data_IF_556096090555
#
_entry.id   IF_556096090555
#
_cell.length_a   1.000
_cell.length_b   1.000
_cell.length_c   1.000
_cell.angle_alpha   90.00
_cell.angle_beta   90.00
_cell.angle_gamma   90.00
#
_symmetry.space_group_name_H-M   'P 1'
#
loop_
_entity.id
_entity.type
_entity.pdbx_description
1 polymer ?
#
# COMPACT_ATOMS: atom_id res chain seq x y z
N UNK A 1 -13.08 -22.55 -1.67
CA UNK A 1 -14.18 -22.97 -2.59
C UNK A 1 -12.99 -22.75 -4.01
N UNK A 2 -13.21 -23.14 -5.30
CA UNK A 2 -12.51 -22.67 -6.44
C UNK A 2 -13.60 -22.33 -7.54
N UNK A 3 -13.25 -21.25 -8.20
CA UNK A 3 -14.17 -20.64 -9.37
C UNK A 3 -12.94 -20.69 -10.41
N UNK A 4 -13.06 -21.71 -11.48
CA UNK A 4 -12.10 -21.89 -12.42
C UNK A 4 -12.53 -22.09 -13.93
N UNK A 5 -11.90 -21.64 -15.31
CA UNK A 5 -11.63 -22.08 -16.27
C UNK A 5 -10.40 -22.52 -16.72
N UNK A 6 -10.50 -23.31 -17.79
CA UNK A 6 -9.13 -24.17 -18.53
C UNK A 6 -8.52 -23.35 -19.23
N UNK A 7 -9.33 -22.34 -19.83
CA UNK A 7 -8.67 -21.21 -20.65
C UNK A 7 -7.57 -20.53 -19.93
N UNK A 8 -6.13 -20.05 -20.55
CA UNK A 8 -5.10 -19.47 -19.51
C UNK A 8 -5.28 -19.55 -18.45
N UNK A 9 -5.52 -21.05 -18.15
CA UNK A 9 -5.87 -21.48 -16.67
C UNK A 9 -6.29 -20.61 -15.33
N UNK A 10 -7.27 -19.55 -15.64
CA UNK A 10 -7.67 -18.95 -14.88
C UNK A 10 -8.55 -18.92 -13.42
N UNK A 11 -8.00 -18.79 -12.34
CA UNK A 11 -8.59 -19.22 -11.17
C UNK A 11 -8.89 -18.28 -9.96
N UNK A 12 -9.82 -18.76 -9.09
CA UNK A 12 -9.94 -17.59 -7.79
C UNK A 12 -10.25 -19.24 -6.61
N UNK A 13 -8.76 -19.08 -6.28
CA UNK A 13 -8.86 -20.64 -5.38
C UNK A 13 -9.44 -20.33 -3.89
N UNK A 14 -10.29 -20.49 -3.04
CA UNK A 14 -10.19 -19.75 -1.32
C UNK A 14 -10.01 -20.75 -0.24
N UNK A 15 -9.76 -20.57 0.52
CA UNK A 15 -9.49 -21.61 1.61
C UNK A 15 -8.55 -22.70 1.89
N UNK A 16 -8.39 -23.85 1.86
CA UNK A 16 -7.43 -24.47 1.74
C UNK A 16 -7.19 -25.55 0.25
N UNK A 17 -5.75 -25.04 -0.65
CA UNK A 17 -5.48 -24.98 -1.78
C UNK A 17 -4.99 -26.31 -2.15
N UNK A 18 -5.46 -26.96 -3.04
CA UNK A 18 -5.07 -28.23 -3.80
C UNK A 18 -4.61 -28.27 -5.16
N UNK A 19 -3.59 -29.25 -5.72
CA UNK A 19 -3.40 -29.21 -6.70
C UNK A 19 -4.63 -30.10 -7.28
N UNK A 20 -4.61 -29.49 -8.60
CA UNK A 20 -5.75 -30.29 -9.26
C UNK A 20 -5.88 -31.83 -9.86
N UNK A 21 -6.60 -32.44 -9.90
CA UNK A 21 -7.26 -34.04 -9.64
C UNK A 21 -7.01 -34.93 -11.35
N UNK A 22 -5.72 -35.78 -11.49
CA UNK A 22 -5.73 -36.72 -10.59
C UNK A 22 -4.71 -37.37 -9.49
N UNK A 23 -3.56 -35.73 -9.81
CA UNK A 23 -2.45 -35.72 -8.85
C UNK A 23 -2.89 -34.77 -7.70
N UNK A 24 -4.44 -34.74 -7.46
CA UNK A 24 -5.16 -33.81 -6.41
C UNK A 24 -5.23 -34.17 -5.08
N UNK A 25 -4.38 -33.82 -4.43
CA UNK A 25 -4.09 -33.82 -2.96
C UNK A 25 -3.32 -33.20 -1.89
N UNK A 26 -2.29 -33.03 -2.57
CA UNK A 26 -1.16 -32.33 -2.31
C UNK A 26 -1.26 -31.09 -2.32
N UNK A 27 -0.83 -30.52 -1.04
CA UNK A 27 -1.46 -29.12 -0.56
C UNK A 27 -0.21 -27.93 -1.35
N UNK A 28 -1.10 -26.92 -1.47
CA UNK A 28 -0.75 -25.79 -2.14
C UNK A 28 -0.16 -24.40 -1.19
N UNK A 29 -1.24 -24.35 -0.50
CA UNK A 29 -1.72 -23.46 0.31
C UNK A 29 -2.61 -22.69 0.92
N UNK A 30 -2.83 -21.99 1.58
CA UNK A 30 -4.35 -21.82 2.37
C UNK A 30 -4.47 -20.14 2.23
N UNK A 31 -5.38 -19.72 2.84
CA UNK A 31 -6.17 -18.33 1.95
C UNK A 31 -6.83 -17.97 0.88
N UNK A 32 -6.44 -17.05 -0.30
CA UNK A 32 -6.81 -16.86 -1.40
C UNK A 32 -5.52 -17.20 -2.65
N UNK A 33 -5.82 -17.50 -4.22
CA UNK A 33 -5.12 -16.87 -5.13
C UNK A 33 -5.76 -16.43 -6.16
N UNK A 34 -5.51 -15.44 -6.87
CA UNK A 34 -6.04 -15.11 -8.47
C UNK A 34 -4.97 -15.57 -9.21
N UNK A 35 -5.31 -16.04 -9.87
CA UNK A 35 -4.04 -16.02 -10.93
C UNK A 35 -5.07 -16.50 -12.71
N UNK A 36 -3.84 -16.42 -13.21
CA UNK A 36 -4.49 -16.53 -14.82
C UNK A 36 -2.95 -16.63 -15.66
N UNK A 37 -3.18 -17.32 -16.71
CA UNK A 37 -1.42 -17.31 -17.44
C UNK A 37 -1.68 -16.19 -18.69
N UNK A 38 -2.78 -15.44 -18.58
CA UNK A 38 -3.08 -13.88 -19.43
C UNK A 38 -3.10 -12.45 -18.60
N UNK A 39 -3.90 -11.74 -19.11
CA UNK A 39 -3.44 -10.66 -18.49
C UNK A 39 -4.41 -10.50 -17.24
N UNK A 40 -3.87 -10.10 -16.18
CA UNK A 40 -4.64 -9.84 -14.73
C UNK A 40 -4.66 -7.62 -14.78
N UNK A 41 -6.13 -7.65 -14.56
CA UNK A 41 -6.06 -6.31 -14.10
C UNK A 41 -6.62 -6.06 -12.41
N UNK A 42 -6.20 -5.43 -12.08
CA UNK A 42 -6.90 -4.74 -10.94
C UNK A 42 -7.12 -3.33 -10.65
N UNK A 43 -8.72 -3.00 -10.85
CA UNK A 43 -8.84 -1.50 -10.92
C UNK A 43 -10.32 -1.55 -9.71
N UNK A 44 -9.59 -0.32 -8.86
CA UNK A 44 -10.87 0.06 -7.80
C UNK A 44 -10.31 1.69 -7.86
N UNK A 45 -11.39 2.18 -8.56
CA UNK A 45 -11.74 3.85 -9.08
C UNK A 45 -11.83 4.74 -7.60
N UNK A 46 -12.57 4.02 -6.21
CA UNK A 46 -12.52 4.67 -5.34
C UNK A 46 -10.80 4.40 -4.51
N UNK A 47 -9.72 3.99 -4.77
CA UNK A 47 -8.47 3.46 -4.57
C UNK A 47 -8.24 2.33 -4.67
N UNK A 48 -7.15 1.58 -3.92
CA UNK A 48 -6.81 0.44 -3.56
C UNK A 48 -5.82 0.20 -2.09
N UNK A 49 -6.55 -0.28 -1.27
CA UNK A 49 -5.36 -0.73 -0.20
C UNK A 49 -5.06 -2.11 -0.63
N UNK A 50 -3.67 -2.31 -0.94
CA UNK A 50 -2.99 -3.39 -0.62
C UNK A 50 -2.28 -4.15 0.60
N UNK A 51 -2.30 -4.58 2.04
CA UNK A 51 -2.16 -4.91 3.09
C UNK A 51 -1.92 -6.21 3.30
N UNK A 52 -1.48 -6.22 4.51
CA UNK A 52 -0.91 -7.86 5.14
C UNK A 52 -1.46 -7.35 6.41
N UNK A 53 -2.11 -6.19 7.12
CA UNK A 53 -2.27 -6.31 8.60
C UNK A 53 -3.89 -6.81 8.21
N UNK A 54 -3.63 -7.82 9.87
CA UNK A 54 -4.31 -8.49 9.76
C UNK A 54 -6.20 -8.17 10.39
N UNK A 55 -7.12 -7.85 9.79
CA UNK A 55 -8.55 -7.69 9.89
C UNK A 55 -9.02 -9.27 10.68
N UNK A 56 -8.93 -9.82 11.42
CA UNK A 56 -9.14 -11.38 11.88
C UNK A 56 -10.96 -11.12 11.81
N UNK A 57 -11.02 -12.05 10.93
CA UNK A 57 -12.71 -12.70 11.18
C UNK A 57 -13.27 -11.65 10.65
N UNK A 58 -12.56 -10.42 9.45
CA UNK A 58 -13.09 -9.25 9.16
C UNK A 58 -14.30 -8.41 9.60
N UNK A 59 -13.59 -8.54 11.66
CA UNK A 59 -14.20 -7.63 12.21
C UNK A 59 -13.95 -5.83 12.21
N UNK A 60 -13.07 -5.71 11.62
CA UNK A 60 -13.55 -3.85 11.05
C UNK A 60 -13.86 -3.83 9.45
N UNK A 61 -13.93 -2.72 9.15
CA UNK A 61 -14.63 -2.57 7.88
C UNK A 61 -13.43 -2.91 6.64
N UNK A 62 -13.82 -2.82 5.45
CA UNK A 62 -12.51 -3.45 4.56
C UNK A 62 -11.54 -2.09 3.74
N UNK A 63 -11.55 -1.18 4.42
CA UNK A 63 -10.71 -0.15 4.12
C UNK A 63 -10.26 0.85 5.42
N UNK A 64 -10.25 0.15 6.34
CA UNK A 64 -9.88 -0.06 7.67
C UNK A 64 -8.11 0.32 7.67
N UNK A 65 -7.57 1.31 7.77
CA UNK A 65 -6.30 1.54 7.88
C UNK A 65 -5.65 2.20 9.26
N UNK A 66 -6.04 2.16 10.01
CA UNK A 66 -5.12 3.22 11.02
C UNK A 66 -3.73 3.26 11.25
N UNK A 67 -3.11 1.92 11.35
CA UNK A 67 -1.62 1.92 11.51
C UNK A 67 -1.39 2.34 10.57
N UNK A 68 -1.56 2.38 9.27
CA UNK A 68 -0.80 3.15 8.04
C UNK A 68 -1.06 4.18 8.15
N UNK A 69 -1.90 4.91 8.83
CA UNK A 69 -1.91 6.56 8.69
C UNK A 69 -1.44 6.65 9.67
N UNK A 70 -1.17 6.22 10.71
CA UNK A 70 -0.18 6.53 11.67
C UNK A 70 0.89 6.74 11.07
N UNK A 71 1.55 5.70 10.77
CA UNK A 71 2.89 5.74 9.98
C UNK A 71 2.97 6.94 9.06
N UNK A 72 2.10 7.30 7.82
CA UNK A 72 2.15 8.38 7.47
C UNK A 72 2.15 9.58 8.06
N UNK A 73 1.51 9.86 9.03
CA UNK A 73 1.73 11.02 9.98
C UNK A 73 3.12 10.72 10.72
N UNK A 74 3.56 10.07 11.11
CA UNK A 74 4.90 10.02 11.21
C UNK A 74 5.89 10.54 10.62
N UNK A 75 5.63 9.71 9.23
CA UNK A 75 6.75 10.33 8.08
C UNK A 75 6.54 11.65 7.49
N UNK A 76 5.35 12.21 7.44
CA UNK A 76 5.13 13.61 7.22
C UNK A 76 5.52 14.60 8.33
N UNK A 77 5.39 14.04 9.93
CA UNK A 77 6.26 14.89 10.54
C UNK A 77 8.03 15.03 10.92
N UNK A 78 8.50 13.69 10.20
CA UNK A 78 9.79 13.85 9.91
C UNK A 78 10.36 14.62 8.74
N UNK A 79 9.55 14.61 7.79
CA UNK A 79 9.51 15.67 6.88
C UNK A 79 9.74 17.08 7.04
N UNK A 80 8.78 17.44 7.67
CA UNK A 80 8.43 18.77 8.74
C UNK A 80 9.37 19.16 9.66
N UNK A 81 9.78 18.28 10.61
CA UNK A 81 11.13 18.63 11.67
C UNK A 81 11.90 18.71 10.79
N UNK A 82 12.75 17.99 9.49
CA UNK A 82 14.07 17.84 9.16
C UNK A 82 14.04 19.27 8.21
N UNK A 83 12.95 19.15 7.49
CA UNK A 83 12.84 20.36 6.59
C UNK A 83 13.20 21.97 7.62
N UNK A 84 12.45 22.04 9.07
CA UNK A 84 12.65 23.12 9.62
C UNK A 84 14.73 23.32 10.27
N UNK A 85 15.03 22.30 10.49
CA UNK A 85 16.01 21.84 10.96
C UNK A 85 17.40 22.59 9.77
N UNK A 86 16.92 21.70 8.82
CA UNK A 86 17.77 22.27 7.74
C UNK A 86 17.39 23.76 7.64
N UNK A 87 16.72 24.55 7.50
CA UNK A 87 16.31 25.79 7.91
C UNK A 87 17.41 26.60 8.75
N UNK A 88 17.30 26.41 9.83
CA UNK A 88 17.62 26.59 11.25
C UNK A 88 19.69 26.23 10.73
N UNK A 89 19.76 25.57 10.10
CA UNK A 89 21.33 25.45 9.29
C UNK A 89 21.80 25.84 8.07
N UNK A 90 20.90 26.43 8.00
CA UNK A 90 21.24 27.21 6.50
C UNK A 90 21.35 26.05 5.06
N UNK A 91 21.22 24.82 5.14
CA UNK A 91 21.28 24.00 4.55
C UNK A 91 19.65 24.51 3.22
N UNK A 92 18.56 24.79 3.80
CA UNK A 92 17.48 25.10 3.23
C UNK A 92 16.84 26.58 3.22
N UNK A 93 16.24 26.99 2.50
CA UNK A 93 15.40 28.09 2.47
C UNK A 93 14.41 27.93 2.47
N UNK A 94 13.11 29.15 2.94
CA UNK A 94 11.85 28.50 3.16
C UNK A 94 11.41 28.56 1.67
N UNK A 95 10.33 28.19 1.41
CA UNK A 95 9.41 27.16 0.00
C UNK A 95 10.70 25.89 -0.70
N UNK A 96 11.80 25.54 0.33
CA UNK A 96 12.47 24.55 -0.62
C UNK A 96 12.22 23.34 -0.28
N UNK A 97 11.04 23.11 0.95
CA UNK A 97 10.69 21.86 1.43
C UNK A 97 9.30 21.88 1.78
N UNK A 98 8.63 23.17 1.96
CA UNK A 98 7.40 23.86 2.63
C UNK A 98 6.12 22.83 1.70
N UNK A 99 6.55 22.94 0.05
CA UNK A 99 5.50 22.30 -0.89
C UNK A 99 5.75 20.42 -0.35
N UNK A 100 6.64 19.93 -0.25
CA UNK A 100 6.85 18.42 -0.36
C UNK A 100 5.62 18.30 1.37
N UNK A 101 6.59 18.98 2.44
CA UNK A 101 5.93 18.75 3.57
C UNK A 101 4.12 18.78 3.47
N UNK A 102 3.36 20.09 2.79
CA UNK A 102 2.16 20.19 2.64
C UNK A 102 1.94 19.36 1.58
N UNK A 103 2.36 18.92 0.49
CA UNK A 103 1.86 17.67 -0.21
C UNK A 103 1.75 16.09 0.37
N UNK A 104 2.48 15.79 1.44
CA UNK A 104 2.54 14.88 2.12
C UNK A 104 1.55 14.73 3.55
N UNK A 105 0.96 15.79 4.05
CA UNK A 105 -0.01 16.55 4.89
C UNK A 105 -1.31 16.41 4.38
N UNK A 106 -1.11 16.48 3.00
CA UNK A 106 -2.55 16.49 2.02
C UNK A 106 -2.75 15.28 1.10
N UNK A 107 -1.96 14.24 1.65
CA UNK A 107 -1.57 13.03 0.86
C UNK A 107 -2.09 12.25 1.81
N UNK A 108 -1.46 12.40 3.24
CA UNK A 108 -1.95 11.58 4.64
C UNK A 108 -3.70 11.92 5.21
N UNK A 109 -3.81 13.15 4.72
CA UNK A 109 -5.46 13.60 5.41
C UNK A 109 -6.17 13.25 4.56
N UNK A 110 -6.06 13.05 3.20
CA UNK A 110 -6.66 12.20 1.99
C UNK A 110 -6.84 10.94 2.28
N UNK A 111 -6.13 10.25 2.55
CA UNK A 111 -5.77 8.57 2.74
C UNK A 111 -6.21 8.54 3.86
N UNK A 112 -6.67 8.54 4.92
CA UNK A 112 -7.05 8.48 6.32
C UNK A 112 -8.41 8.83 6.08
N UNK A 113 -8.63 10.23 5.33
CA UNK A 113 -10.03 10.60 4.95
C UNK A 113 -10.46 11.44 6.31
N UNK A 114 -11.66 12.35 6.25
CA UNK A 114 -12.76 12.71 7.25
C UNK A 114 -14.03 12.38 6.95
N UNK A 115 -14.79 12.06 8.53
CA UNK A 115 -16.52 11.81 8.08
C UNK A 115 -16.49 10.39 7.83
N UNK A 116 -17.46 9.93 7.29
CA UNK A 116 -18.13 8.61 7.03
C UNK A 116 -19.78 8.55 8.56
N UNK A 117 -20.29 7.68 7.81
CA UNK A 117 -21.50 7.03 8.15
C UNK A 117 -21.53 5.58 8.22
N UNK A 118 -21.12 4.68 9.04
CA UNK A 118 -20.78 3.39 9.15
C UNK A 118 -22.13 2.61 9.49
N UNK A 119 -23.54 3.09 9.44
CA UNK A 119 -24.54 2.74 9.48
C UNK A 119 -25.30 2.63 8.24
N UNK A 120 -24.41 3.61 7.39
CA UNK A 120 -24.53 3.61 5.81
C UNK A 120 -23.69 3.51 4.70
N UNK A 121 -22.56 2.07 5.70
CA UNK A 121 -21.51 1.42 4.85
C UNK A 121 -20.79 2.63 4.08
N UNK A 122 -20.31 3.58 4.63
CA UNK A 122 -19.31 4.57 4.05
C UNK A 122 -18.56 5.28 5.41
N UNK A 123 -17.63 5.00 4.49
CA UNK A 123 -16.11 5.11 5.66
C UNK A 123 -15.07 6.10 5.37
N UNK A 124 -14.06 6.93 5.44
CA UNK A 124 -13.53 7.92 5.50
C UNK A 124 -12.25 7.76 4.79
N UNK A 125 -11.73 6.87 4.94
CA UNK A 125 -10.56 6.70 4.26
C UNK A 125 -10.65 6.29 2.66
N UNK A 126 -9.57 6.59 2.31
CA UNK A 126 -9.12 7.04 0.42
C UNK A 126 -10.18 7.77 0.06
N UNK A 127 -10.33 8.91 0.45
CA UNK A 127 -11.04 10.13 -0.09
C UNK A 127 -10.66 10.51 -1.59
N UNK A 128 -9.65 10.11 -1.82
CA UNK A 128 -8.97 10.07 -3.37
C UNK A 128 -8.55 8.82 -3.90
N UNK A 129 -8.46 8.74 -5.14
CA UNK A 129 -8.00 6.82 -5.83
C UNK A 129 -6.63 6.82 -5.17
N UNK A 130 -6.05 6.65 -4.03
CA UNK A 130 -4.92 6.73 -3.73
C UNK A 130 -4.45 4.72 -4.06
N UNK A 131 -3.10 4.51 -4.32
CA UNK A 131 -2.69 3.00 -4.00
C UNK A 131 -1.89 2.97 -3.06
N UNK A 132 -2.23 2.41 -1.90
CA UNK A 132 -1.44 2.01 -0.54
C UNK A 132 -1.54 0.83 -0.50
N UNK A 133 0.44 0.95 -0.32
CA UNK A 133 0.70 -0.23 0.12
C UNK A 133 1.62 -0.25 1.44
N UNK A 134 0.56 -1.07 2.36
CA UNK A 134 1.00 -1.55 3.66
C UNK A 134 1.49 -2.92 4.60
N UNK A 135 2.46 -2.96 4.64
CA UNK A 135 2.92 -4.22 5.89
C UNK A 135 3.47 -3.83 7.20
N UNK A 136 3.02 -4.61 8.10
CA UNK A 136 3.85 -4.58 9.32
C UNK A 136 5.10 -5.24 9.55
N UNK A 137 5.33 -5.80 8.58
CA UNK A 137 6.89 -6.80 8.78
C UNK A 137 7.77 -5.77 7.68
N UNK A 138 7.24 -5.53 6.66
CA UNK A 138 7.78 -4.93 5.02
C UNK A 138 7.54 -4.91 3.94
N UNK A 139 7.75 -3.91 2.92
CA UNK A 139 7.64 -4.16 1.72
C UNK A 139 9.10 -4.49 0.87
N UNK A 140 9.14 -5.14 -0.21
CA UNK A 140 10.78 -6.06 -0.92
C UNK A 140 9.86 -5.93 -2.57
N UNK A 141 10.67 -4.99 -3.01
CA UNK A 141 10.60 -4.68 -4.77
C UNK A 141 11.43 -5.24 -4.66
N UNK A 142 11.75 -6.45 -6.30
CA UNK A 142 13.32 -6.79 -6.53
C UNK A 142 12.91 -7.00 -7.97
N UNK A 143 13.49 -7.04 -9.11
CA UNK A 143 13.73 -7.51 -10.22
C UNK A 143 15.14 -7.43 -10.66
N UNK A 144 15.53 -8.38 -11.72
CA UNK A 144 16.69 -8.52 -11.94
C UNK A 144 16.85 -7.84 -13.29
N UNK A 145 16.00 -7.03 -13.71
CA UNK A 145 15.89 -5.66 -14.83
C UNK A 145 16.10 -4.58 -13.74
N UNK A 146 15.16 -3.63 -14.58
CA UNK A 146 15.34 -1.83 -14.35
C UNK A 146 14.04 -2.26 -13.16
N UNK A 147 14.17 -1.21 -12.25
CA UNK A 147 13.24 -0.90 -11.46
C UNK A 147 12.95 1.08 -11.83
N UNK A 148 11.78 1.22 -12.16
CA UNK A 148 11.56 2.52 -12.60
C UNK A 148 10.62 3.19 -11.37
N UNK A 149 10.68 4.41 -10.66
CA UNK A 149 9.85 4.87 -9.61
C UNK A 149 9.90 6.38 -10.22
N UNK A 150 8.62 7.09 -10.36
CA UNK A 150 8.42 8.62 -11.67
C UNK A 150 7.43 8.96 -10.35
N UNK A 151 7.76 10.65 -10.38
CA UNK A 151 6.60 11.11 -8.96
C UNK A 151 6.57 12.59 -10.85
N UNK A 152 5.37 13.01 -10.58
CA UNK A 152 5.16 14.35 -11.22
C UNK A 152 5.57 15.30 -10.55
N UNK A 153 5.15 14.98 -9.01
CA UNK A 153 5.53 16.55 -7.97
C UNK A 153 6.65 15.86 -7.18
N UNK A 154 6.39 14.82 -6.31
CA UNK A 154 7.91 14.85 -5.14
C UNK A 154 7.90 13.11 -4.83
N UNK A 155 9.32 12.71 -4.81
CA UNK A 155 9.71 11.62 -4.18
C UNK A 155 9.91 11.92 -2.75
N UNK A 156 9.52 11.17 -2.19
CA UNK A 156 9.62 11.04 -0.33
C UNK A 156 9.95 10.31 0.08
N UNK A 157 11.17 10.00 0.57
CA UNK A 157 12.01 8.78 1.38
C UNK A 157 11.96 8.92 2.61
N UNK A 158 11.39 8.52 3.45
CA UNK A 158 11.37 8.24 4.88
C UNK A 158 11.96 7.43 5.61
N UNK A 159 12.88 6.93 6.31
CA UNK A 159 13.16 6.22 7.26
C UNK A 159 13.21 6.10 8.55
N UNK A 160 12.88 5.56 9.59
CA UNK A 160 12.84 5.70 11.29
C UNK A 160 14.17 5.29 11.70
N UNK A 161 15.26 4.20 10.61
CA UNK A 161 16.21 4.19 10.75
C UNK A 161 17.21 4.72 9.48
N UNK A 162 17.73 3.84 9.11
CA UNK A 162 18.73 4.03 7.98
C UNK A 162 18.21 4.09 6.95
N UNK A 163 18.51 5.53 5.72
CA UNK A 163 18.20 4.94 4.16
C UNK A 163 19.73 5.01 3.80
N UNK A 164 19.52 3.70 3.37
CA UNK A 164 20.73 2.81 2.75
C UNK A 164 20.96 2.83 0.89
N UNK A 165 22.12 3.24 0.33
CA UNK A 165 21.96 3.35 -1.07
C UNK A 165 23.28 2.43 -1.64
N UNK A 166 23.33 0.95 -1.87
CA UNK A 166 24.59 0.77 -2.49
C UNK A 166 24.33 0.54 -4.50
N UNK A 167 25.43 0.81 -4.82
CA UNK A 167 25.26 1.13 -6.17
C UNK A 167 26.49 0.31 -6.82
N UNK A 168 26.68 -0.25 -8.05
CA UNK A 168 27.79 -1.43 -8.28
C UNK A 168 27.75 -1.45 -10.00
#
# INVERSE_FOLDING_TARGET
ATLMTDHQHTALNTGFLTHPRPDGGAPRGEGFELRTDAHGVVRAGGGLLLTTQLRARAVAHHTDLPECAEQLSIAQQHHATFSHLARDHLAQESGDQDDVAQALSDQHAAIRGTGGNPSANQFPELSEPYLVLHSPAGIASSTPQSTHLTSGEHLALTSGGHTSLAIG
#
